data_IF_439057976398
#
_entry.id   IF_439057976398
#
_cell.length_a   1.000
_cell.length_b   1.000
_cell.length_c   1.000
_cell.angle_alpha   90.00
_cell.angle_beta   90.00
_cell.angle_gamma   90.00
#
_symmetry.space_group_name_H-M   'P 1'
#
loop_
_entity.id
_entity.type
_entity.pdbx_description
1 polymer ?
#
# COMPACT_ATOMS: atom_id res chain seq x y z
N UNK A 1 -18.96 0.19 -14.79
CA UNK A 1 -19.33 1.79 -14.49
C UNK A 1 -18.21 2.17 -14.55
N UNK A 2 -19.07 3.72 -15.18
CA UNK A 2 -17.57 4.99 -15.33
C UNK A 2 -17.01 5.48 -13.64
N UNK A 3 -15.88 5.98 -13.63
CA UNK A 3 -15.14 6.55 -12.89
C UNK A 3 -15.62 7.30 -11.71
N UNK A 4 -16.02 8.38 -12.81
CA UNK A 4 -17.00 9.55 -12.15
C UNK A 4 -17.63 8.86 -11.23
N UNK A 5 -18.67 7.95 -11.52
CA UNK A 5 -19.77 7.40 -10.97
C UNK A 5 -19.05 6.62 -10.15
N UNK A 6 -18.15 5.86 -10.14
CA UNK A 6 -17.12 5.04 -8.93
C UNK A 6 -16.93 6.05 -7.74
N UNK A 7 -15.98 7.12 -8.14
CA UNK A 7 -16.02 8.05 -7.47
C UNK A 7 -16.81 8.71 -6.47
N UNK A 8 -17.73 8.95 -7.08
CA UNK A 8 -18.97 9.44 -6.82
C UNK A 8 -19.71 8.70 -5.76
N UNK A 9 -19.70 7.46 -6.08
CA UNK A 9 -19.93 6.44 -5.14
C UNK A 9 -19.44 5.87 -3.60
N UNK A 10 -17.71 5.19 -3.85
CA UNK A 10 -17.34 5.02 -3.16
C UNK A 10 -16.63 6.11 -2.76
N UNK A 11 -16.11 7.36 -3.20
CA UNK A 11 -15.31 8.42 -2.47
C UNK A 11 -14.09 7.88 -3.08
N UNK A 12 -13.37 7.77 -1.43
CA UNK A 12 -11.86 7.54 -1.42
C UNK A 12 -11.36 6.50 -1.07
N UNK A 13 -9.92 5.83 -1.65
CA UNK A 13 -9.46 4.88 -1.28
C UNK A 13 -9.06 5.04 0.34
N UNK A 14 -9.40 3.74 0.96
CA UNK A 14 -8.68 3.42 2.59
C UNK A 14 -7.71 2.98 3.08
N UNK A 15 -6.49 2.99 3.03
CA UNK A 15 -5.44 2.21 3.60
C UNK A 15 -4.73 2.45 5.19
N UNK A 16 -5.00 1.41 5.53
CA UNK A 16 -4.69 1.25 7.17
C UNK A 16 -2.95 1.17 6.78
N UNK A 17 -1.73 2.00 7.48
CA UNK A 17 -0.33 1.60 7.32
C UNK A 17 -0.43 1.51 9.00
N UNK A 18 0.35 0.01 8.74
CA UNK A 18 0.66 -1.11 10.39
C UNK A 18 2.17 -0.75 10.12
N UNK A 19 3.01 -0.64 11.36
CA UNK A 19 4.26 -0.84 11.84
C UNK A 19 4.89 -0.36 12.94
N UNK A 20 5.98 -0.40 13.30
CA UNK A 20 6.92 0.34 14.16
C UNK A 20 6.94 1.91 14.40
N UNK A 21 7.63 2.12 15.30
CA UNK A 21 8.14 3.23 15.08
C UNK A 21 9.25 3.40 14.20
N UNK A 22 9.32 4.65 13.29
CA UNK A 22 10.92 4.65 12.61
C UNK A 22 10.36 3.58 11.34
N UNK A 23 9.41 2.95 10.85
CA UNK A 23 9.35 2.23 10.16
C UNK A 23 9.33 2.65 8.90
N UNK A 24 9.45 3.32 8.32
CA UNK A 24 9.33 4.57 7.23
C UNK A 24 7.68 4.43 6.64
N UNK A 25 6.50 4.46 7.48
CA UNK A 25 5.48 4.49 7.01
C UNK A 25 5.06 5.59 6.74
N UNK A 26 5.43 7.24 7.01
CA UNK A 26 5.28 8.45 6.33
C UNK A 26 5.50 8.17 5.14
N UNK A 27 7.06 8.17 4.86
CA UNK A 27 8.45 8.32 3.45
C UNK A 27 7.55 7.93 2.85
N UNK A 28 6.72 6.46 2.69
CA UNK A 28 5.89 5.52 1.73
C UNK A 28 4.97 6.22 1.45
N UNK A 29 4.16 6.80 2.20
CA UNK A 29 3.30 7.34 2.22
C UNK A 29 3.45 8.78 1.10
N UNK A 30 4.23 9.70 1.45
CA UNK A 30 4.43 10.89 0.94
C UNK A 30 5.11 10.36 -0.96
N UNK A 31 5.65 9.39 -0.70
CA UNK A 31 5.93 8.69 -2.56
C UNK A 31 4.95 8.19 -2.67
N UNK A 32 4.14 7.67 -2.68
CA UNK A 32 2.45 7.36 -3.19
C UNK A 32 2.08 8.39 -3.62
N UNK A 33 1.81 9.45 -2.88
CA UNK A 33 1.08 11.05 -2.76
C UNK A 33 1.95 11.81 -3.86
N UNK A 34 3.42 11.28 -4.32
CA UNK A 34 4.36 12.20 -5.07
C UNK A 34 4.37 13.67 -4.60
N UNK A 35 4.59 13.74 -2.84
CA UNK A 35 4.84 14.85 -2.37
C UNK A 35 5.77 14.54 -1.60
N UNK A 36 6.63 15.71 -0.62
CA UNK A 36 7.74 15.98 0.82
C UNK A 36 6.55 16.61 1.84
N UNK A 37 5.30 17.20 1.54
CA UNK A 37 4.43 17.72 2.55
C UNK A 37 4.14 16.68 3.70
N UNK A 38 2.98 17.40 4.51
CA UNK A 38 2.65 16.48 5.55
C UNK A 38 1.33 16.02 5.20
N UNK A 39 0.61 15.29 5.22
CA UNK A 39 -1.04 15.11 5.49
C UNK A 39 -1.64 16.27 6.20
N UNK A 40 -2.79 16.07 5.71
CA UNK A 40 -3.61 17.33 6.68
C UNK A 40 -4.26 16.16 7.69
N UNK A 41 -4.26 16.34 8.43
CA UNK A 41 -4.97 15.51 9.64
C UNK A 41 -6.53 15.70 10.12
N UNK A 42 -8.03 14.72 9.88
CA UNK A 42 -9.07 14.92 10.43
C UNK A 42 -9.62 14.07 11.10
N UNK A 43 -10.26 14.72 11.93
CA UNK A 43 -11.45 13.43 13.25
C UNK A 43 -12.12 12.63 12.44
N UNK A 44 -12.53 11.74 13.84
CA UNK A 44 -13.63 10.54 12.82
C UNK A 44 -15.41 11.78 12.37
N UNK A 45 -15.04 13.35 13.05
CA UNK A 45 -16.12 14.34 12.43
C UNK A 45 -16.11 14.98 10.99
N UNK A 46 -14.97 14.91 10.30
CA UNK A 46 -14.07 15.27 9.92
C UNK A 46 -13.88 16.82 9.30
N UNK A 47 -13.69 16.94 10.91
CA UNK A 47 -13.03 18.42 11.04
C UNK A 47 -11.66 17.80 11.10
N UNK A 48 -10.82 19.50 10.51
CA UNK A 48 -9.44 19.52 10.23
C UNK A 48 -8.54 19.52 11.82
N UNK A 49 -7.60 19.05 12.03
CA UNK A 49 -6.72 18.75 13.24
C UNK A 49 -5.76 19.72 12.94
N UNK A 50 -5.36 20.55 13.79
CA UNK A 50 -4.20 21.25 13.85
C UNK A 50 -3.07 20.47 14.36
N UNK A 51 -1.83 20.47 13.12
CA UNK A 51 -0.82 19.41 13.48
C UNK A 51 0.09 19.81 14.95
N UNK A 52 -0.61 21.14 14.74
CA UNK A 52 0.68 21.44 15.72
C UNK A 52 0.32 21.14 17.46
N UNK A 53 -1.00 21.13 17.82
CA UNK A 53 -1.69 20.45 18.33
C UNK A 53 -1.14 18.75 18.77
N UNK A 54 -0.47 18.00 17.71
CA UNK A 54 -0.65 17.27 17.55
C UNK A 54 0.87 16.87 18.28
N UNK A 55 1.48 17.87 17.84
CA UNK A 55 3.02 17.62 18.11
C UNK A 55 3.27 18.25 19.69
N UNK A 56 2.62 19.09 20.13
CA UNK A 56 2.80 19.11 21.77
C UNK A 56 2.01 18.12 22.58
N UNK A 57 1.40 17.14 21.98
CA UNK A 57 0.93 15.77 22.50
C UNK A 57 1.97 14.62 22.32
N UNK A 58 3.28 14.96 22.13
CA UNK A 58 4.03 13.53 22.12
C UNK A 58 3.78 13.00 23.89
N UNK A 59 3.11 13.06 24.32
CA UNK A 59 2.40 12.06 25.54
C UNK A 59 1.18 11.82 24.57
N UNK A 60 1.59 10.18 24.66
CA UNK A 60 1.14 9.71 24.19
C UNK A 60 -0.55 8.58 23.66
N UNK A 61 -1.34 9.83 24.07
CA UNK A 61 -2.57 9.56 24.19
C UNK A 61 -4.11 10.17 23.56
N UNK A 62 -3.07 10.96 22.34
CA UNK A 62 -3.86 11.77 21.17
C UNK A 62 -3.53 11.23 19.96
N UNK A 63 -3.31 10.31 19.95
CA UNK A 63 -2.69 9.45 18.33
C UNK A 63 -4.32 8.21 18.29
N UNK A 64 -5.23 8.99 17.75
CA UNK A 64 -6.32 7.95 17.54
C UNK A 64 -6.27 7.09 15.90
N UNK A 65 -6.07 6.16 15.49
CA UNK A 65 -5.98 5.09 14.42
C UNK A 65 -7.42 5.86 13.52
N UNK A 66 -8.73 5.99 14.01
CA UNK A 66 -9.73 6.63 13.51
C UNK A 66 -9.32 7.78 12.70
N UNK A 67 -8.09 8.64 13.04
CA UNK A 67 -7.94 9.97 12.84
C UNK A 67 -7.36 9.24 10.98
N UNK A 68 -8.15 10.50 10.12
CA UNK A 68 -7.76 10.33 8.46
C UNK A 68 -6.84 11.33 8.18
N UNK A 69 -5.78 10.80 7.53
CA UNK A 69 -4.73 11.52 6.99
C UNK A 69 -5.06 11.63 5.37
N UNK A 70 -4.75 12.91 4.89
CA UNK A 70 -5.14 13.38 3.58
C UNK A 70 -3.95 14.21 2.89
N UNK A 71 -3.52 13.69 2.01
CA UNK A 71 -2.81 14.23 1.20
C UNK A 71 -3.53 15.45 0.07
N UNK A 72 -2.65 16.83 0.17
CA UNK A 72 -3.54 17.70 -0.90
C UNK A 72 -3.13 17.03 -2.41
N UNK A 73 -1.84 16.72 -2.59
CA UNK A 73 -1.44 15.98 -3.67
C UNK A 73 -2.02 15.09 -4.23
N UNK A 74 -3.21 14.51 -3.08
CA UNK A 74 -3.88 13.28 -4.07
C UNK A 74 -4.63 13.09 -2.99
N UNK A 75 -5.87 13.85 -3.10
CA UNK A 75 -6.76 13.96 -1.97
C UNK A 75 -7.93 12.73 -2.13
N UNK A 76 -7.30 11.77 -3.30
CA UNK A 76 -8.45 10.23 -3.44
C UNK A 76 -8.07 9.45 -1.99
N UNK A 77 -7.27 9.17 -1.49
CA UNK A 77 -6.82 8.73 -0.76
C UNK A 77 -6.77 9.07 0.85
N UNK A 78 -8.01 8.02 1.78
CA UNK A 78 -7.16 8.17 3.05
C UNK A 78 -6.40 7.13 3.68
N UNK A 79 -5.85 7.93 4.36
CA UNK A 79 -4.69 7.00 5.39
C UNK A 79 -5.13 7.03 6.92
N UNK A 80 -5.24 6.07 7.44
CA UNK A 80 -5.18 5.35 8.45
C UNK A 80 -3.21 5.03 9.28
N UNK A 81 -3.15 5.77 10.83
CA UNK A 81 -2.08 5.21 11.33
C UNK A 81 -2.19 4.50 12.48
N UNK A 82 -1.32 3.50 12.47
CA UNK A 82 -1.86 2.42 13.92
C UNK A 82 -0.72 2.69 15.04
N UNK A 83 -0.37 4.15 14.79
CA UNK A 83 0.30 4.99 15.99
C UNK A 83 -0.05 4.07 17.12
N UNK A 84 1.74 3.64 17.93
CA UNK A 84 1.24 2.95 19.21
C UNK A 84 1.18 1.69 19.24
N UNK A 85 0.86 0.87 17.61
CA UNK A 85 1.30 -0.49 17.20
C UNK A 85 2.97 -0.89 18.20
N UNK A 86 3.52 0.39 18.01
CA UNK A 86 5.16 0.72 17.62
C UNK A 86 5.90 -0.62 18.81
N UNK A 87 5.01 -1.09 20.25
CA UNK A 87 5.36 -1.07 21.00
C UNK A 87 5.18 -2.98 21.30
N UNK A 88 4.40 -3.40 20.84
CA UNK A 88 3.69 -4.84 20.37
C UNK A 88 2.76 -4.55 21.45
N UNK A 89 2.23 -3.60 22.45
CA UNK A 89 1.64 -3.41 23.25
C UNK A 89 0.07 -4.53 23.39
N UNK A 90 -0.14 -5.50 24.26
CA UNK A 90 -1.84 -5.81 24.29
C UNK A 90 -3.09 -5.12 23.55
N UNK A 91 -2.67 -3.38 24.60
CA UNK A 91 -3.94 -2.86 24.37
C UNK A 91 -4.06 -2.18 23.04
N UNK A 92 -2.79 -1.86 22.28
CA UNK A 92 -2.43 -1.12 21.13
C UNK A 92 -2.75 -2.12 19.86
N UNK A 93 -2.35 -3.79 20.08
CA UNK A 93 -3.01 -4.48 19.17
C UNK A 93 -4.65 -4.64 19.42
N UNK A 94 -5.36 -4.51 20.27
CA UNK A 94 -6.57 -4.60 20.33
C UNK A 94 -7.15 -3.42 19.64
N UNK A 95 -6.83 -2.75 19.72
CA UNK A 95 -7.26 -0.83 19.16
C UNK A 95 -7.53 -1.61 17.53
N UNK A 96 -5.98 -2.48 17.09
CA UNK A 96 -5.74 -2.08 15.64
C UNK A 96 -6.39 -3.22 15.28
N UNK A 97 -6.81 -4.13 16.05
CA UNK A 97 -7.86 -5.31 15.47
C UNK A 97 -9.43 -4.80 15.46
N UNK A 98 -9.70 -4.19 16.48
CA UNK A 98 -11.39 -3.78 16.71
C UNK A 98 -11.16 -2.62 15.41
N UNK A 99 -10.28 -2.20 14.90
CA UNK A 99 -10.66 -0.82 13.65
C UNK A 99 -10.19 -1.81 12.19
N UNK A 100 -9.64 -2.95 12.16
CA UNK A 100 -9.75 -3.62 11.06
C UNK A 100 -11.33 -4.27 10.91
N UNK A 101 -11.73 -4.97 12.01
CA UNK A 101 -12.88 -6.01 12.12
C UNK A 101 -14.01 -4.90 11.91
N UNK A 102 -14.10 -3.64 12.73
CA UNK A 102 -15.27 -2.69 12.34
C UNK A 102 -15.43 -2.16 11.03
N UNK A 103 -13.91 -1.55 10.77
CA UNK A 103 -14.53 -1.33 9.05
C UNK A 103 -14.33 -2.06 7.93
N UNK A 104 -13.98 -3.72 8.23
CA UNK A 104 -14.23 -4.26 6.75
C UNK A 104 -15.70 -4.86 7.15
N UNK A 105 -16.26 -4.31 8.22
CA UNK A 105 -18.08 -5.21 8.43
C UNK A 105 -18.83 -3.60 7.81
N UNK A 106 -17.88 -2.70 7.54
CA UNK A 106 -18.83 -0.98 7.41
C UNK A 106 -20.16 -2.09 6.25
N UNK A 107 -21.18 -1.19 6.51
CA UNK A 107 -22.24 -1.51 5.40
C UNK A 107 -21.79 -0.16 4.14
N UNK A 108 -21.71 0.62 4.16
CA UNK A 108 -21.12 1.98 3.61
C UNK A 108 -19.86 1.75 3.11
N UNK A 109 -19.47 1.14 1.57
CA UNK A 109 -18.01 1.07 1.01
C UNK A 109 -17.14 2.47 1.10
N UNK A 110 -17.79 3.49 1.22
CA UNK A 110 -17.01 4.73 1.86
C UNK A 110 -16.64 4.84 3.24
N UNK A 111 -16.39 4.06 3.90
CA UNK A 111 -16.52 3.85 5.32
C UNK A 111 -15.27 2.56 5.51
N UNK A 112 -15.44 1.45 4.49
CA UNK A 112 -14.79 0.52 4.11
C UNK A 112 -13.55 0.43 4.10
N UNK A 113 -12.63 -0.18 5.13
CA UNK A 113 -11.31 -0.22 4.58
C UNK A 113 -10.52 -1.24 3.66
N UNK A 114 -9.85 -0.57 2.77
CA UNK A 114 -9.48 -1.12 1.43
C UNK A 114 -8.64 -1.89 1.34
N UNK A 115 -7.72 -1.79 1.87
CA UNK A 115 -6.13 -2.40 2.05
C UNK A 115 -5.40 -1.82 2.93
N UNK A 116 -4.61 -3.00 3.63
CA UNK A 116 -3.77 -2.49 4.92
C UNK A 116 -2.19 -2.81 4.48
N UNK A 117 -1.38 -1.88 4.97
CA UNK A 117 0.28 -1.63 3.97
C UNK A 117 0.93 -2.24 5.80
N UNK A 118 1.79 -3.19 5.72
CA UNK A 118 2.63 -3.25 6.90
C UNK A 118 3.89 -3.48 6.61
N UNK A 119 4.33 -2.17 7.39
CA UNK A 119 5.81 -1.76 7.05
C UNK A 119 6.41 -2.61 8.19
N UNK A 120 7.61 -3.61 7.75
CA UNK A 120 8.61 -3.56 8.33
C UNK A 120 9.87 -4.02 7.80
N UNK A 121 10.91 -2.45 8.46
CA UNK A 121 12.07 -2.10 8.21
C UNK A 121 12.97 -3.03 8.10
N UNK A 122 13.87 -3.21 7.16
CA UNK A 122 15.24 -4.21 7.24
C UNK A 122 16.43 -3.54 7.78
N UNK A 123 16.39 -2.01 8.43
CA UNK A 123 17.61 -1.74 8.99
C UNK A 123 18.13 -2.37 9.94
N UNK A 124 16.72 -3.33 11.15
CA UNK A 124 17.19 -3.68 11.99
C UNK A 124 17.96 -5.10 11.90
N UNK A 125 18.65 -5.71 11.23
CA UNK A 125 19.44 -6.96 10.73
C UNK A 125 19.37 -7.97 11.56
N UNK A 126 19.35 -7.49 13.26
CA UNK A 126 19.37 -8.57 14.18
C UNK A 126 17.87 -8.96 14.85
N UNK A 127 16.87 -8.13 14.59
CA UNK A 127 15.40 -8.50 14.93
C UNK A 127 15.10 -9.33 13.95
N UNK A 128 14.44 -10.68 14.44
CA UNK A 128 13.72 -11.70 13.46
C UNK A 128 12.65 -10.85 14.37
N UNK A 129 11.21 -11.40 13.67
CA UNK A 129 9.56 -10.82 13.91
C UNK A 129 9.37 -10.84 15.09
N UNK A 130 9.32 -9.15 15.48
CA UNK A 130 8.85 -9.00 17.44
C UNK A 130 7.76 -10.06 17.84
N UNK A 131 7.59 -9.36 19.17
CA UNK A 131 6.04 -10.11 19.28
C UNK A 131 4.40 -8.99 18.55
N UNK A 132 5.19 -8.18 18.00
CA UNK A 132 4.14 -7.70 17.14
C UNK A 132 3.64 -8.04 15.81
N UNK A 133 4.72 -7.86 15.15
CA UNK A 133 4.20 -9.00 13.92
C UNK A 133 4.02 -10.31 14.11
N UNK A 134 4.25 -11.27 15.09
CA UNK A 134 3.92 -12.86 15.46
C UNK A 134 2.40 -12.40 16.29
N UNK A 135 2.06 -11.40 16.62
CA UNK A 135 0.71 -11.39 16.88
C UNK A 135 -0.17 -11.08 15.93
N UNK A 136 0.40 -10.31 15.49
CA UNK A 136 -0.74 -9.70 14.02
C UNK A 136 -1.08 -10.92 13.09
N UNK A 137 0.05 -11.61 12.68
CA UNK A 137 0.10 -12.63 11.40
C UNK A 137 -0.95 -14.30 12.32
N UNK A 138 -0.36 -14.15 13.61
CA UNK A 138 -0.63 -15.23 14.36
C UNK A 138 -2.70 -15.24 14.51
N UNK A 139 -2.78 -13.61 15.02
CA UNK A 139 -4.18 -13.54 15.85
C UNK A 139 -5.21 -12.55 15.09
N UNK A 140 -5.01 -11.37 14.11
CA UNK A 140 -5.33 -10.32 13.45
C UNK A 140 -6.02 -11.56 12.19
N UNK A 141 -6.98 -11.76 12.20
CA UNK A 141 -8.60 -12.29 11.27
C UNK A 141 -8.44 -11.06 10.89
N UNK A 142 -8.37 -10.40 9.30
CA UNK A 142 -8.58 -9.51 8.30
C UNK A 142 -9.77 -9.38 7.62
N UNK A 143 -10.73 -10.57 7.91
CA UNK A 143 -12.32 -10.99 7.24
C UNK A 143 -11.64 -11.87 6.14
N UNK A 144 -10.73 -12.99 6.33
CA UNK A 144 -10.22 -14.08 5.28
C UNK A 144 -11.38 -15.17 4.92
N UNK A 145 -12.59 -15.10 6.27
CA UNK A 145 -13.70 -15.92 6.08
C UNK A 145 -14.92 -15.03 5.46
N UNK A 146 -14.87 -14.09 5.23
CA UNK A 146 -15.71 -13.07 4.76
C UNK A 146 -15.66 -13.04 3.58
N UNK A 147 -16.68 -11.94 3.02
CA UNK A 147 -16.84 -11.23 1.96
C UNK A 147 -16.38 -9.99 1.45
N UNK A 148 -15.77 -9.38 2.92
CA UNK A 148 -14.91 -8.34 3.13
C UNK A 148 -13.69 -8.22 3.50
N UNK A 149 -12.99 -9.36 3.23
CA UNK A 149 -11.76 -9.64 3.60
C UNK A 149 -10.67 -8.32 3.31
N UNK A 150 -10.07 -7.76 4.03
CA UNK A 150 -9.09 -6.44 3.51
C UNK A 150 -7.58 -7.31 3.12
N UNK A 151 -7.20 -7.26 2.40
CA UNK A 151 -6.15 -7.55 1.66
C UNK A 151 -4.87 -6.86 2.84
N UNK A 152 -3.78 -7.84 2.96
CA UNK A 152 -2.37 -7.36 3.52
C UNK A 152 -1.16 -7.18 2.92
N UNK A 153 -0.90 -6.24 2.21
CA UNK A 153 0.55 -6.36 1.91
C UNK A 153 1.70 -6.31 2.47
N UNK A 154 2.82 -6.68 2.65
CA UNK A 154 4.04 -6.61 3.82
C UNK A 154 4.80 -5.69 2.89
N UNK A 155 5.30 -4.65 3.21
CA UNK A 155 6.31 -3.62 2.81
C UNK A 155 7.43 -3.72 4.02
N UNK A 156 7.96 -4.18 3.00
CA UNK A 156 9.94 -4.21 3.47
C UNK A 156 10.55 -3.17 3.41
N UNK A 157 10.33 -2.32 4.20
CA UNK A 157 11.06 -0.86 4.22
C UNK A 157 12.73 -1.03 3.95
N UNK A 158 13.39 0.48 4.15
CA UNK A 158 14.58 0.66 3.87
C UNK A 158 15.63 -0.74 3.70
N UNK A 159 15.00 -0.99 2.57
CA UNK A 159 15.61 -2.41 2.13
C UNK A 159 16.98 -2.42 1.63
N UNK A 160 17.69 -1.34 1.22
CA UNK A 160 18.84 -0.63 0.94
C UNK A 160 19.85 -0.69 2.35
N UNK A 161 18.99 -1.18 3.08
CA UNK A 161 20.13 -1.30 4.25
C UNK A 161 20.71 -2.91 4.73
N UNK A 162 20.31 -3.94 3.30
CA UNK A 162 20.45 -4.95 3.31
C UNK A 162 21.73 -5.19 2.42
N UNK A 163 21.59 -3.95 1.14
CA UNK A 163 23.18 -3.43 0.61
C UNK A 163 24.17 -2.96 1.36
N UNK A 164 24.36 -2.96 2.25
CA UNK A 164 25.22 -2.82 3.20
C UNK A 164 26.32 -4.20 3.76
N UNK A 165 25.32 -4.74 4.29
CA UNK A 165 25.62 -6.39 4.65
C UNK A 165 26.30 -6.95 3.33
N UNK A 166 25.33 -6.96 2.21
CA UNK A 166 25.79 -7.94 0.59
C UNK A 166 27.20 -7.00 0.62
N UNK A 167 27.52 -5.96 0.64
CA UNK A 167 28.84 -5.01 0.31
C UNK A 167 29.70 -6.07 1.49
N UNK A 168 29.45 -5.84 2.49
CA UNK A 168 30.28 -6.17 3.56
C UNK A 168 30.94 -7.67 3.19
N UNK A 169 29.84 -8.35 3.19
CA UNK A 169 30.01 -9.87 2.69
C UNK A 169 31.41 -10.00 1.24
N UNK A 170 30.59 -9.20 0.40
CA UNK A 170 31.37 -9.30 -0.85
C UNK A 170 32.81 -8.48 -0.54
N UNK A 171 32.99 -7.87 -0.28
CA UNK A 171 34.55 -7.59 0.50
C UNK A 171 35.16 -8.15 1.11
N UNK A 172 34.61 -9.22 1.88
CA UNK A 172 34.97 -10.13 2.62
C UNK A 172 35.49 -11.31 1.68
N UNK A 173 35.04 -11.84 0.80
CA UNK A 173 34.98 -12.43 -0.36
C UNK A 173 36.61 -12.43 -1.40
N UNK A 174 36.69 -10.60 -0.88
CA UNK A 174 37.87 -10.97 -1.85
C UNK A 174 37.24 -9.53 -3.38
N UNK A 175 35.85 -9.16 -3.19
CA UNK A 175 35.74 -8.49 -4.08
C UNK A 175 36.18 -6.99 -4.10
N UNK A 176 36.36 -6.61 -5.35
CA UNK A 176 36.67 -4.81 -5.54
C UNK A 176 36.00 -3.84 -4.26
N UNK A 177 36.07 -2.87 -4.18
CA UNK A 177 35.23 -1.62 -3.84
C UNK A 177 34.17 -1.54 -5.17
N UNK A 178 34.77 -1.58 -6.11
CA UNK A 178 33.80 -1.05 -7.12
C UNK A 178 32.58 -2.22 -7.72
N UNK A 179 32.84 -3.36 -7.69
CA UNK A 179 31.96 -5.14 -7.95
C UNK A 179 31.78 -5.00 -6.89
N UNK A 180 31.66 -5.06 -5.70
CA UNK A 180 31.10 -4.82 -4.40
C UNK A 180 29.83 -3.91 -4.41
N UNK A 181 30.02 -2.89 -4.52
CA UNK A 181 28.91 -2.10 -4.67
C UNK A 181 27.89 -2.07 -5.82
N UNK A 182 28.20 -2.91 -6.83
CA UNK A 182 27.51 -2.78 -7.79
C UNK A 182 26.99 -4.08 -7.72
N UNK A 183 27.19 -5.14 -7.38
CA UNK A 183 26.94 -6.60 -6.69
C UNK A 183 25.93 -6.32 -5.76
N UNK A 184 25.99 -5.67 -4.56
CA UNK A 184 25.51 -5.76 -3.69
C UNK A 184 23.86 -5.70 -3.45
N UNK A 185 22.90 -4.72 -4.52
CA UNK A 185 21.91 -4.89 -4.59
C UNK A 185 21.37 -6.34 -5.12
N UNK A 186 21.96 -6.65 -6.06
CA UNK A 186 21.18 -8.14 -6.51
C UNK A 186 21.44 -9.12 -5.56
N UNK A 187 22.91 -9.23 -4.83
CA UNK A 187 23.51 -10.05 -3.79
C UNK A 187 22.38 -10.49 -2.65
N UNK A 188 22.00 -8.91 -2.25
CA UNK A 188 20.97 -8.55 -1.16
C UNK A 188 19.40 -9.37 -1.42
N UNK A 189 19.11 -8.96 -2.54
CA UNK A 189 17.85 -9.65 -3.18
C UNK A 189 17.94 -11.18 -2.87
N UNK A 190 18.69 -12.09 -3.64
CA UNK A 190 19.17 -13.62 -3.56
C UNK A 190 18.88 -13.65 -2.05
N UNK A 191 19.88 -12.81 -1.09
CA UNK A 191 19.97 -13.75 0.29
C UNK A 191 18.50 -13.21 0.70
N UNK A 192 17.99 -12.63 0.20
CA UNK A 192 16.13 -12.42 1.36
C UNK A 192 15.60 -13.26 0.64
N UNK A 193 15.51 -13.99 -0.62
CA UNK A 193 14.43 -14.44 -1.14
C UNK A 193 14.85 -16.11 -0.19
N UNK A 194 16.20 -15.99 0.49
CA UNK A 194 15.73 -17.48 1.19
C UNK A 194 15.62 -17.23 2.42
N UNK A 195 15.50 -15.83 2.78
CA UNK A 195 15.60 -15.58 4.15
C UNK A 195 14.51 -15.46 4.88
N UNK A 196 14.65 -15.81 6.69
CA UNK A 196 14.25 -15.62 7.72
C UNK A 196 12.82 -15.16 7.10
N UNK A 197 12.80 -14.05 6.48
CA UNK A 197 11.73 -12.73 6.19
C UNK A 197 10.51 -13.53 5.70
N UNK A 198 11.15 -14.37 4.68
CA UNK A 198 10.00 -14.97 3.71
C UNK A 198 9.69 -16.10 4.09
N UNK A 199 10.14 -16.86 4.62
CA UNK A 199 9.76 -18.13 5.39
C UNK A 199 9.03 -18.11 6.99
N UNK A 200 8.93 -16.80 8.01
CA UNK A 200 8.15 -16.54 8.67
C UNK A 200 6.65 -16.16 7.36
N UNK A 201 6.78 -15.47 7.03
CA UNK A 201 5.51 -15.67 6.23
C UNK A 201 4.57 -16.19 5.48
N UNK A 202 5.45 -17.09 4.98
CA UNK A 202 4.80 -18.60 4.90
C UNK A 202 4.19 -19.43 5.80
N UNK A 203 4.58 -19.25 6.62
CA UNK A 203 4.57 -20.07 7.81
C UNK A 203 3.40 -19.73 8.43
N UNK A 204 3.26 -18.15 8.89
CA UNK A 204 2.24 -17.99 9.48
C UNK A 204 0.46 -17.77 9.71
N UNK A 205 -0.06 -18.15 10.37
CA UNK A 205 -1.55 -18.00 10.40
C UNK A 205 -2.25 -17.47 8.89
N UNK A 206 -2.47 -16.50 9.38
CA UNK A 206 -2.64 -15.12 8.09
C UNK A 206 -1.96 -14.66 7.83
N UNK A 207 -1.47 -15.58 6.33
CA UNK A 207 -0.27 -14.47 5.50
C UNK A 207 -0.76 -13.62 4.83
N UNK A 208 0.02 -13.12 4.67
CA UNK A 208 0.09 -11.39 3.53
C UNK A 208 -0.29 -11.87 2.14
N UNK A 209 -1.31 -11.34 1.25
CA UNK A 209 -1.62 -11.73 0.00
C UNK A 209 -0.59 -11.60 -0.74
N UNK A 210 0.43 -10.58 -0.91
CA UNK A 210 1.86 -10.09 -0.99
C UNK A 210 2.62 -9.63 -0.44
N UNK A 211 3.88 -9.52 -0.22
CA UNK A 211 4.83 -8.12 -0.30
C UNK A 211 5.63 -7.58 -1.15
N UNK A 212 6.61 -6.75 -0.76
CA UNK A 212 7.06 -5.60 -1.55
C UNK A 212 8.27 -5.42 -0.79
N UNK A 213 9.56 -4.81 -1.97
CA UNK A 213 10.54 -4.41 -1.27
C UNK A 213 10.79 -2.97 -1.61
N UNK A 214 11.50 -2.00 -0.39
CA UNK A 214 10.93 -0.98 -1.07
C UNK A 214 12.64 -0.54 -0.87
N UNK A 215 13.47 -0.31 -1.39
CA UNK A 215 14.92 0.57 -1.18
C UNK A 215 15.03 1.61 -1.36
N UNK A 216 15.65 2.70 -0.57
CA UNK A 216 16.10 4.16 -1.10
C UNK A 216 15.19 4.85 -1.24
N UNK A 217 13.99 4.29 -0.52
CA UNK A 217 12.87 5.43 -0.63
C UNK A 217 12.94 7.10 0.27
N UNK A 218 14.00 7.28 0.78
CA UNK A 218 14.70 8.32 0.78
C UNK A 218 15.45 9.01 -0.09
N UNK A 219 15.92 8.80 -1.36
CA UNK A 219 15.97 9.56 -2.93
C UNK A 219 14.69 9.87 -3.54
N UNK A 220 15.06 10.89 -4.24
CA UNK A 220 13.85 11.63 -5.30
C UNK A 220 13.91 10.66 -6.37
N UNK A 221 14.61 9.92 -6.82
CA UNK A 221 14.17 8.64 -7.68
C UNK A 221 13.67 7.21 -7.48
N UNK A 222 13.04 7.56 -6.29
CA UNK A 222 12.59 6.09 -5.46
C UNK A 222 11.27 5.73 -6.12
N UNK A 223 11.19 4.47 -6.40
CA UNK A 223 10.29 4.36 -7.10
C UNK A 223 9.14 3.29 -6.23
N UNK A 224 8.22 4.00 -6.44
CA UNK A 224 6.68 3.69 -5.89
C UNK A 224 5.69 2.55 -6.49
N UNK A 225 5.97 2.51 -7.64
CA UNK A 225 5.49 2.17 -9.16
C UNK A 225 4.82 0.73 -8.51
N UNK A 226 6.20 -0.17 -8.47
CA UNK A 226 5.81 -1.77 -8.09
C UNK A 226 4.87 -1.82 -6.28
N UNK A 227 4.58 -0.71 -5.69
CA UNK A 227 3.54 -1.00 -4.64
C UNK A 227 2.55 -0.54 -5.01
N UNK A 228 2.26 0.23 -6.12
CA UNK A 228 1.19 0.53 -6.65
C UNK A 228 0.55 -1.05 -7.72
N UNK A 229 1.37 -0.96 -8.17
CA UNK A 229 1.19 -2.21 -9.17
C UNK A 229 0.90 -3.86 -7.99
N UNK A 230 1.28 -3.83 -7.37
CA UNK A 230 1.09 -5.27 -6.45
C UNK A 230 -0.08 -4.83 -5.44
N UNK A 231 -0.19 -3.83 -4.85
CA UNK A 231 -1.63 -3.33 -3.52
C UNK A 231 -2.82 -3.69 -5.39
N UNK A 232 -2.88 -2.81 -6.01
CA UNK A 232 -3.97 -3.13 -7.62
C UNK A 232 -3.93 -4.61 -7.95
N UNK A 233 -2.85 -5.49 -7.67
CA UNK A 233 -3.08 -6.64 -8.31
C UNK A 233 -3.70 -7.51 -7.25
N UNK A 234 -3.53 -7.32 -5.58
CA UNK A 234 -3.98 -7.88 -4.42
C UNK A 234 -5.77 -7.77 -4.56
N UNK A 235 -6.05 -6.50 -5.01
CA UNK A 235 -7.90 -6.15 -5.01
C UNK A 235 -8.38 -7.50 -5.34
N UNK A 236 -9.34 -7.93 -4.86
CA UNK A 236 -9.97 -9.41 -5.95
C UNK A 236 -11.57 -8.25 -6.31
N UNK A 237 -11.59 -7.07 -5.30
CA UNK A 237 -12.87 -6.68 -5.97
C UNK A 237 -12.15 -5.59 -7.41
N UNK A 238 -13.18 -5.72 -8.71
CA UNK A 238 -12.94 -5.11 -9.52
C UNK A 238 -13.21 -3.82 -9.42
N UNK A 239 -13.86 -3.05 -8.89
CA UNK A 239 -14.38 -1.95 -8.66
C UNK A 239 -13.49 -0.94 -7.84
N UNK A 240 -12.71 -1.47 -6.44
CA UNK A 240 -11.98 -1.32 -5.79
C UNK A 240 -11.09 -1.24 -6.64
N UNK A 241 -10.16 -2.09 -7.79
CA UNK A 241 -9.38 -1.78 -7.93
C UNK A 241 -9.35 -0.84 -9.20
N UNK A 242 -10.58 -0.78 -9.61
CA UNK A 242 -10.47 0.69 -10.68
C UNK A 242 -10.44 2.27 -9.55
N UNK A 243 -11.06 2.19 -8.62
CA UNK A 243 -11.07 3.26 -7.62
C UNK A 243 -9.11 3.38 -7.28
N UNK A 244 -8.47 2.28 -7.30
CA UNK A 244 -7.63 2.45 -6.87
C UNK A 244 -6.28 2.73 -7.85
N UNK A 245 -6.57 2.38 -8.89
CA UNK A 245 -5.89 2.63 -9.92
C UNK A 245 -6.51 4.22 -10.22
N UNK A 246 -7.43 4.79 -10.66
CA UNK A 246 -7.81 5.76 -11.09
C UNK A 246 -7.52 6.89 -10.07
N UNK A 247 -7.03 6.66 -8.55
CA UNK A 247 -6.58 7.09 -7.53
C UNK A 247 -5.29 7.85 -7.69
N UNK A 248 -4.40 6.84 -8.43
CA UNK A 248 -3.30 7.00 -8.34
C UNK A 248 -2.78 7.90 -10.01
N UNK A 249 -3.37 9.46 -9.70
CA UNK A 249 -3.85 10.10 -10.67
C UNK A 249 -1.84 10.70 -11.37
N UNK A 250 -1.10 10.69 -10.98
CA UNK A 250 0.31 10.44 -11.75
C UNK A 250 0.94 9.20 -12.13
N UNK A 251 0.32 7.80 -12.71
CA UNK A 251 0.84 7.25 -13.48
C UNK A 251 0.11 6.66 -14.21
N UNK A 252 0.14 7.49 -15.23
CA UNK A 252 -0.59 7.02 -16.38
C UNK A 252 0.02 5.87 -17.07
N UNK A 253 0.99 4.72 -16.73
CA UNK A 253 2.04 3.80 -16.93
C UNK A 253 0.95 2.56 -16.10
N UNK A 254 0.04 2.86 -15.02
CA UNK A 254 -0.23 1.97 -14.28
C UNK A 254 -1.79 2.07 -14.85
N UNK A 255 -2.69 2.74 -15.30
CA UNK A 255 -3.54 3.18 -16.04
C UNK A 255 -3.36 2.90 -17.32
N UNK A 256 -2.58 2.55 -17.67
CA UNK A 256 -2.21 2.20 -19.79
C UNK A 256 -2.24 0.26 -19.07
N UNK A 257 -1.54 0.33 -18.06
CA UNK A 257 -0.99 -1.71 -17.48
C UNK A 257 -2.78 -1.94 -17.97
N UNK A 258 -3.46 -2.06 -16.62
CA UNK A 258 -4.46 -2.26 -16.24
C UNK A 258 -5.96 -1.95 -16.91
N UNK A 259 -5.80 -0.52 -17.88
CA UNK A 259 -6.65 0.00 -18.18
C UNK A 259 -6.63 -0.96 -20.11
N UNK A 260 -5.36 -0.91 -20.73
CA UNK A 260 -5.11 -1.51 -21.91
C UNK A 260 -5.28 -3.03 -21.77
N UNK A 261 -4.23 -3.47 -21.10
CA UNK A 261 -3.95 -4.89 -21.29
C UNK A 261 -5.23 -5.71 -20.68
N UNK A 262 -5.77 -5.80 -19.34
CA UNK A 262 -7.49 -6.38 -19.28
C UNK A 262 -8.58 -5.91 -19.97
N UNK A 263 -8.56 -4.79 -20.87
CA UNK A 263 -9.61 -4.62 -21.53
C UNK A 263 -9.44 -5.16 -23.00
N UNK A 264 -8.58 -4.87 -23.12
CA UNK A 264 -7.74 -5.57 -24.89
C UNK A 264 -7.91 -7.03 -24.52
N UNK A 265 -7.45 -8.08 -23.46
CA UNK A 265 -7.72 -9.70 -23.24
C UNK A 265 -8.96 -9.70 -23.06
N UNK A 266 -9.72 -9.31 -22.66
CA UNK A 266 -11.09 -9.07 -22.09
C UNK A 266 -12.36 -8.78 -23.98
N UNK A 267 -11.89 -8.50 -25.08
CA UNK A 267 -12.37 -8.17 -25.83
C UNK A 267 -11.50 -8.49 -27.55
N UNK A 268 -10.24 -8.52 -27.61
CA UNK A 268 -9.45 -9.38 -28.46
C UNK A 268 -10.16 -10.70 -28.75
N UNK A 269 -10.47 -11.37 -28.68
CA UNK A 269 -11.70 -12.21 -29.06
C UNK A 269 -13.08 -12.46 -29.52
N UNK A 270 -13.65 -11.31 -28.79
CA UNK A 270 -14.82 -11.21 -29.52
C UNK A 270 -15.37 -10.61 -30.81
N UNK A 271 -16.22 -10.80 -31.37
CA UNK A 271 -16.77 -10.54 -32.67
C UNK A 271 -17.58 -8.88 -32.32
N UNK A 272 -17.11 -8.79 -31.42
CA UNK A 272 -17.90 -7.47 -31.00
C UNK A 272 -17.30 -6.35 -31.76
N UNK A 273 -16.07 -6.69 -31.84
CA UNK A 273 -14.59 -5.55 -32.38
C UNK A 273 -14.69 -4.86 -33.42
N UNK A 274 -15.81 -5.36 -34.63
CA UNK A 274 -16.07 -4.75 -35.71
C UNK A 274 -16.79 -4.07 -36.00
N UNK A 275 -18.06 -3.72 -35.07
CA UNK A 275 -18.91 -2.35 -34.90
C UNK A 275 -18.23 -1.16 -34.07
N UNK A 276 -18.71 -0.15 -34.74
CA UNK A 276 -18.58 1.45 -34.33
C UNK A 276 -19.10 1.53 -33.01
N UNK A 277 -20.31 0.60 -32.70
CA UNK A 277 -21.16 0.44 -30.86
C UNK A 277 -19.76 -0.16 -30.16
N UNK A 278 -19.47 -1.35 -30.83
CA UNK A 278 -17.82 -2.24 -30.22
C UNK A 278 -16.88 -1.15 -29.49
N UNK A 279 -16.32 -0.42 -30.57
CA UNK A 279 -15.30 0.82 -30.02
C UNK A 279 -15.79 1.78 -29.04
N UNK A 280 -17.31 2.44 -29.34
CA UNK A 280 -17.40 3.36 -28.68
C UNK A 280 -17.37 2.68 -26.89
N UNK A 281 -18.06 1.28 -26.81
CA UNK A 281 -18.12 0.14 -25.58
C UNK A 281 -16.46 0.40 -25.06
N UNK A 282 -15.65 -0.03 -25.68
CA UNK A 282 -14.00 -0.27 -25.06
C UNK A 282 -13.57 0.97 -25.28
N UNK A 283 -13.56 2.49 -25.78
CA UNK A 283 -13.53 3.47 -25.46
C UNK A 283 -14.37 3.98 -23.92
N UNK A 284 -15.20 3.68 -23.91
CA UNK A 284 -16.06 3.97 -22.34
C UNK A 284 -15.11 3.50 -21.28
N UNK A 285 -15.14 2.13 -21.82
CA UNK A 285 -14.44 1.21 -20.78
C UNK A 285 -12.82 1.45 -20.48
N UNK A 286 -12.52 2.11 -21.66
CA UNK A 286 -10.74 2.35 -21.30
C UNK A 286 -10.78 3.38 -20.55
N UNK A 287 -11.65 4.42 -20.84
CA UNK A 287 -11.51 5.67 -20.07
C UNK A 287 -12.04 5.23 -18.43
N UNK A 288 -12.84 4.31 -17.87
CA UNK A 288 -12.92 4.01 -16.56
C UNK A 288 -11.67 3.78 -15.82
N UNK A 289 -10.29 3.66 -16.34
CA UNK A 289 -9.02 3.70 -15.87
C UNK A 289 -8.12 4.71 -15.59
N UNK A 290 -8.60 5.83 -16.42
CA UNK A 290 -8.33 7.17 -16.26
C UNK A 290 -8.65 8.34 -15.69
N UNK A 291 -7.62 9.31 -15.08
CA UNK A 291 -7.98 9.74 -13.95
C UNK A 291 -9.12 11.15 -14.35
N UNK A 292 -8.72 11.50 -15.44
CA UNK A 292 -8.95 12.63 -16.48
C UNK A 292 -9.75 12.53 -17.53
N UNK A 293 -10.24 11.02 -17.84
CA UNK A 293 -10.83 11.50 -19.41
C UNK A 293 -12.12 11.53 -18.70
N UNK A 294 -13.10 12.64 -19.66
CA UNK A 294 -14.39 12.35 -19.64
C UNK A 294 -14.65 11.87 -20.97
N UNK A 295 -15.16 10.77 -20.89
CA UNK A 295 -15.71 10.26 -22.38
C UNK A 295 -16.72 10.93 -22.55
N UNK A 296 -17.15 11.86 -23.64
CA UNK A 296 -18.24 12.64 -23.89
C UNK A 296 -18.26 11.94 -25.51
N UNK A 297 -18.97 10.98 -25.85
CA UNK A 297 -19.67 10.61 -26.95
C UNK A 297 -20.90 10.70 -27.33
N UNK A 298 -20.99 12.20 -27.87
CA UNK A 298 -22.18 12.24 -29.04
C UNK A 298 -22.81 12.08 -29.37
#
# INVERSE_FOLDING_TARGET
MDPAKIRKKIGRFRILVIGRANAGKTTILQRVCNTRDNPQIYNSAGKKIDVAVLTASRERGLHDIETEMVFESNPGFIFHDSRGFEAGGVSEFEKVKTFITRRSKETNIRNQLHAIWYCIPMDEASRSFTAGENKFFSQCDTGSKSQSSVPVIVLFTKFDALYDVAFTKLRKEGKSRKDAKELAPGHAEESFADGPQLKFLKEVRWPPKCHVCLPNMDKDSADCGILVEHTAGTLDNEVLQQLFVSTQQTSMEICMKYGVERILSKHIDSAETTTSKGYERIIKTLGAWFPHIIVRLS
#
